data_IF_092841236340
#
_entry.id   IF_092841236340
#
_cell.length_a   1.000
_cell.length_b   1.000
_cell.length_c   1.000
_cell.angle_alpha   90.00
_cell.angle_beta   90.00
_cell.angle_gamma   90.00
#
_symmetry.space_group_name_H-M   'P 1'
#
loop_
_entity.id
_entity.type
_entity.pdbx_description
1 polymer ?
#
# COMPACT_ATOMS: atom_id res chain seq x y z
N UNK A 1 0.05 23.79 -20.51
CA UNK A 1 -0.67 23.97 -19.22
C UNK A 1 -1.14 22.81 -18.13
N UNK A 2 -0.60 21.33 -19.23
CA UNK A 2 -1.21 20.29 -18.60
C UNK A 2 -0.24 19.13 -17.56
N UNK A 3 1.26 20.04 -17.68
CA UNK A 3 2.50 19.77 -16.96
C UNK A 3 1.99 20.05 -15.39
N UNK A 4 1.56 20.70 -15.15
CA UNK A 4 1.60 21.20 -13.05
C UNK A 4 0.07 20.59 -12.83
N UNK A 5 -0.86 20.04 -13.81
CA UNK A 5 -2.28 19.58 -13.04
C UNK A 5 -1.75 18.36 -13.06
N UNK A 6 -0.72 16.94 -13.57
CA UNK A 6 -0.21 15.84 -13.60
C UNK A 6 0.60 15.76 -12.51
N UNK A 7 1.58 16.75 -11.88
CA UNK A 7 2.17 16.67 -10.95
C UNK A 7 1.28 16.96 -9.83
N UNK A 8 0.55 17.54 -9.51
CA UNK A 8 -0.63 17.80 -8.59
C UNK A 8 -1.56 16.26 -8.23
N UNK A 9 -1.45 15.60 -9.13
CA UNK A 9 -2.17 14.42 -9.07
C UNK A 9 -1.14 13.23 -8.31
N UNK A 10 -0.12 13.40 -9.17
CA UNK A 10 0.69 12.34 -8.92
C UNK A 10 1.18 12.84 -7.16
N UNK A 11 1.58 14.03 -6.97
CA UNK A 11 2.10 14.24 -5.16
C UNK A 11 0.48 13.85 -4.15
N UNK A 12 -0.32 14.13 -4.63
CA UNK A 12 -1.94 13.19 -4.01
C UNK A 12 -1.61 12.11 -3.91
N UNK A 13 -1.65 11.29 -4.89
CA UNK A 13 -1.97 10.07 -5.23
C UNK A 13 -0.63 9.25 -4.31
N UNK A 14 0.78 9.40 -4.47
CA UNK A 14 1.88 9.34 -3.61
C UNK A 14 1.76 9.61 -1.89
N UNK A 15 0.94 11.07 -1.48
CA UNK A 15 0.69 11.09 -0.37
C UNK A 15 -0.31 9.73 0.18
N UNK A 16 -1.36 10.30 -0.43
CA UNK A 16 -2.44 9.24 -0.17
C UNK A 16 -2.12 7.23 0.08
N UNK A 17 -1.45 7.31 -1.02
CA UNK A 17 -0.40 5.94 -1.18
C UNK A 17 0.42 5.50 0.18
N UNK A 18 1.59 6.51 0.63
CA UNK A 18 2.19 6.59 1.73
C UNK A 18 1.58 5.96 2.80
N UNK A 19 0.00 7.00 3.37
CA UNK A 19 -0.75 6.86 4.16
C UNK A 19 -1.36 5.59 4.15
N UNK A 20 -1.57 4.95 3.18
CA UNK A 20 -2.22 3.55 3.03
C UNK A 20 -1.61 2.61 3.68
N UNK A 21 -0.27 2.51 2.99
CA UNK A 21 0.73 1.48 3.06
C UNK A 21 0.74 1.51 4.72
N UNK A 22 1.66 2.35 5.31
CA UNK A 22 1.89 3.00 6.63
C UNK A 22 0.48 2.11 7.50
N UNK A 23 -0.56 2.81 7.24
CA UNK A 23 -1.72 2.42 7.88
C UNK A 23 -2.49 0.74 7.84
N UNK A 24 -1.75 0.35 6.80
CA UNK A 24 -2.33 -0.65 6.63
C UNK A 24 -1.14 -1.71 7.58
N UNK A 25 0.12 -1.62 7.32
CA UNK A 25 0.99 -2.08 7.94
C UNK A 25 0.63 -2.22 9.38
N UNK A 26 0.65 -0.90 10.13
CA UNK A 26 0.36 -1.38 11.41
C UNK A 26 -0.99 -1.82 12.12
N UNK A 27 -2.18 -1.19 11.28
CA UNK A 27 -3.12 -1.90 11.42
C UNK A 27 -3.35 -3.52 11.55
N UNK A 28 -2.50 -3.92 10.37
CA UNK A 28 -2.07 -5.21 10.20
C UNK A 28 -1.37 -6.11 11.51
N UNK A 29 -0.33 -4.91 12.22
CA UNK A 29 0.31 -5.96 13.53
C UNK A 29 -1.01 -5.53 14.53
N UNK A 30 -1.66 -4.54 14.88
CA UNK A 30 -2.53 -4.21 15.77
C UNK A 30 -3.38 -5.34 16.33
N UNK A 31 -4.19 -5.47 14.45
CA UNK A 31 -5.34 -6.68 14.76
C UNK A 31 -4.76 -7.72 14.58
N UNK A 32 -3.24 -8.46 14.05
CA UNK A 32 -2.76 -10.03 14.95
C UNK A 32 -2.50 -9.94 16.59
N UNK A 33 -2.17 -8.93 16.65
CA UNK A 33 -1.36 -9.14 18.20
C UNK A 33 -2.17 -8.56 19.16
N UNK A 34 -3.56 -7.81 19.16
CA UNK A 34 -4.04 -6.82 20.13
C UNK A 34 -5.44 -7.51 20.08
N UNK A 35 -6.07 -8.14 18.86
CA UNK A 35 -6.98 -8.85 18.91
C UNK A 35 -7.22 -9.77 18.81
N UNK A 36 -8.31 -10.62 19.23
CA UNK A 36 -8.58 -12.37 19.30
C UNK A 36 -8.91 -12.86 17.93
N UNK A 37 -8.70 -11.92 16.80
CA UNK A 37 -8.66 -12.37 15.45
C UNK A 37 -7.53 -12.53 14.72
N UNK A 38 -7.85 -14.11 14.69
CA UNK A 38 -7.00 -15.32 13.95
C UNK A 38 -6.57 -15.78 14.83
N UNK A 39 -5.42 -16.99 14.38
CA UNK A 39 -4.76 -17.90 15.34
C UNK A 39 -3.70 -16.73 16.27
N UNK A 40 -3.90 -17.51 17.02
CA UNK A 40 -2.77 -16.67 18.14
C UNK A 40 -1.44 -17.18 18.36
N UNK A 41 -0.88 -15.68 18.61
CA UNK A 41 0.80 -15.50 18.38
C UNK A 41 1.53 -17.16 19.14
N UNK A 42 2.49 -18.25 18.60
CA UNK A 42 3.22 -18.72 18.84
C UNK A 42 4.66 -18.36 19.52
N UNK A 43 4.83 -17.23 19.73
CA UNK A 43 5.89 -16.56 20.16
C UNK A 43 5.38 -15.51 20.49
N UNK A 44 6.32 -14.79 21.29
CA UNK A 44 6.19 -13.73 22.57
C UNK A 44 6.01 -12.43 21.57
N UNK A 45 5.11 -11.75 21.52
CA UNK A 45 4.61 -10.80 20.67
C UNK A 45 5.69 -9.76 20.09
N UNK A 46 5.82 -9.48 19.50
CA UNK A 46 7.07 -8.50 19.11
C UNK A 46 6.69 -6.78 19.62
N UNK A 47 7.44 -6.25 19.86
CA UNK A 47 7.46 -4.91 20.15
C UNK A 47 7.14 -4.14 18.73
N UNK A 48 6.28 -2.91 19.23
CA UNK A 48 5.47 -1.97 18.06
C UNK A 48 6.93 -1.42 17.81
N UNK A 49 8.33 -1.00 18.35
CA UNK A 49 9.10 -0.81 17.79
C UNK A 49 9.61 -0.98 16.36
N UNK A 50 9.84 -2.67 16.64
CA UNK A 50 10.41 -3.69 15.49
C UNK A 50 9.34 -3.14 13.65
N UNK A 51 8.30 -3.24 14.48
CA UNK A 51 7.30 -2.96 13.42
C UNK A 51 7.44 -1.34 12.93
N UNK A 52 7.44 -0.34 13.73
CA UNK A 52 8.12 1.18 13.09
C UNK A 52 9.42 0.98 11.94
N UNK A 53 10.31 0.38 12.90
CA UNK A 53 11.28 0.13 11.97
C UNK A 53 11.34 -0.20 10.88
N UNK A 54 10.73 -1.61 10.88
CA UNK A 54 10.58 -2.25 9.22
C UNK A 54 9.71 -1.17 8.25
N UNK A 55 8.93 -0.08 8.99
CA UNK A 55 7.75 0.22 8.00
C UNK A 55 8.60 1.19 6.75
N UNK A 56 9.83 1.49 7.27
CA UNK A 56 10.61 2.32 6.04
C UNK A 56 10.92 1.41 4.74
N UNK A 57 11.36 0.18 5.27
CA UNK A 57 11.87 -0.83 4.28
C UNK A 57 10.34 -1.67 3.41
N UNK A 58 9.25 -1.26 4.08
CA UNK A 58 7.87 -1.61 3.63
C UNK A 58 7.30 -0.37 2.58
N UNK A 59 7.70 0.85 2.97
CA UNK A 59 7.29 2.07 2.49
C UNK A 59 8.41 1.77 0.90
N UNK A 60 9.40 2.04 1.55
CA UNK A 60 10.80 1.75 0.12
C UNK A 60 9.87 0.67 -0.82
N UNK A 61 9.97 -0.34 -0.51
CA UNK A 61 9.62 -1.79 -1.65
C UNK A 61 8.29 -1.57 -2.46
N UNK A 62 7.25 -0.65 -1.56
CA UNK A 62 5.91 -0.29 -2.10
C UNK A 62 6.13 1.02 -2.90
N UNK A 63 6.97 1.59 -2.68
CA UNK A 63 7.33 2.99 -3.90
C UNK A 63 8.23 2.78 -5.10
N UNK A 64 8.60 1.76 -4.82
CA UNK A 64 9.88 1.12 -6.28
C UNK A 64 8.79 0.10 -6.30
N UNK A 65 8.24 -0.50 -6.02
CA UNK A 65 7.04 -1.16 -6.84
C UNK A 65 6.05 -0.57 -7.68
N UNK A 66 5.71 0.20 -7.23
CA UNK A 66 4.37 1.05 -7.86
C UNK A 66 5.04 1.87 -8.97
N UNK A 67 6.45 2.36 -8.87
CA UNK A 67 7.18 3.01 -9.61
C UNK A 67 7.30 1.96 -10.99
N UNK A 68 7.95 0.53 -10.79
CA UNK A 68 7.85 -0.49 -12.02
C UNK A 68 7.18 -0.88 -12.88
N UNK A 69 5.75 -0.69 -12.06
CA UNK A 69 4.57 -1.06 -12.27
C UNK A 69 3.76 -0.38 -13.05
N UNK A 70 4.39 1.04 -12.84
CA UNK A 70 3.91 2.87 -13.84
C UNK A 70 2.37 2.82 -13.19
N UNK A 71 1.98 2.54 -11.87
CA UNK A 71 0.87 2.70 -11.22
C UNK A 71 0.33 4.78 -11.48
N UNK A 72 1.05 5.32 -11.29
CA UNK A 72 1.05 6.48 -11.91
C UNK A 72 0.95 7.42 -12.66
N UNK A 73 1.43 6.54 -13.70
CA UNK A 73 0.77 6.78 -15.49
C UNK A 73 -0.37 7.25 -15.87
N UNK A 74 -0.22 8.38 -16.22
CA UNK A 74 -1.51 8.66 -17.00
C UNK A 74 -2.02 7.89 -17.79
N UNK A 75 -2.98 7.00 -17.64
CA UNK A 75 -3.79 5.63 -18.03
C UNK A 75 -5.03 6.01 -18.46
N UNK A 76 -5.14 7.50 -19.64
CA UNK A 76 -6.44 8.03 -19.86
C UNK A 76 -7.02 6.95 -21.15
N UNK A 77 -8.26 6.65 -20.66
CA UNK A 77 -9.26 6.03 -21.04
C UNK A 77 -9.35 4.71 -20.99
N UNK A 78 -8.16 4.31 -20.36
CA UNK A 78 -8.19 2.76 -19.24
C UNK A 78 -9.34 2.41 -18.31
N UNK A 79 -9.80 1.26 -18.43
CA UNK A 79 -11.05 0.95 -17.04
C UNK A 79 -10.81 0.89 -15.79
N UNK A 80 -11.35 0.87 -14.76
CA UNK A 80 -11.22 0.45 -13.72
C UNK A 80 -10.25 -0.87 -13.32
N UNK A 81 -10.53 -1.79 -14.27
CA UNK A 81 -10.24 -3.11 -14.20
C UNK A 81 -8.86 -3.00 -14.75
N UNK A 82 -7.89 -2.20 -15.33
CA UNK A 82 -6.88 -2.37 -15.78
C UNK A 82 -6.14 -1.57 -14.58
N UNK A 83 -6.40 -0.75 -14.03
CA UNK A 83 -5.91 -0.16 -12.22
C UNK A 83 -6.21 -0.86 -11.11
N UNK A 84 -7.16 -1.44 -11.43
CA UNK A 84 -7.31 -2.79 -10.31
C UNK A 84 -5.73 -3.72 -10.78
N UNK A 85 -5.31 -4.44 -11.57
CA UNK A 85 -4.71 -5.14 -12.34
C UNK A 85 -3.22 -4.55 -12.06
N UNK A 86 -3.20 -3.48 -12.25
CA UNK A 86 -1.77 -3.08 -11.70
C UNK A 86 -1.73 -2.67 -10.13
N UNK A 87 -2.66 -2.39 -9.96
CA UNK A 87 -2.36 -2.01 -7.91
C UNK A 87 -2.44 -3.82 -7.51
N UNK A 88 -3.03 -5.01 -8.19
CA UNK A 88 -2.79 -5.93 -7.94
C UNK A 88 -1.54 -6.33 -8.05
N UNK A 89 -0.19 -6.49 -9.12
CA UNK A 89 0.62 -6.47 -9.76
C UNK A 89 1.48 -5.58 -8.23
N UNK A 90 1.83 -4.69 -8.38
CA UNK A 90 2.07 -3.77 -7.08
C UNK A 90 2.32 -4.40 -5.52
N UNK A 91 0.99 -4.69 -5.12
CA UNK A 91 0.86 -5.28 -3.71
C UNK A 91 2.00 -7.11 -4.06
N UNK A 92 1.10 -7.68 -4.69
CA UNK A 92 1.50 -8.91 -5.02
C UNK A 92 3.22 -8.92 -4.82
N UNK A 93 3.57 -8.27 -6.02
CA UNK A 93 5.31 -8.03 -5.78
C UNK A 93 5.90 -7.65 -5.30
N UNK A 94 5.50 -6.43 -4.35
CA UNK A 94 5.90 -5.85 -2.59
C UNK A 94 5.92 -6.86 -1.46
N UNK A 95 4.99 -7.35 -1.75
CA UNK A 95 4.98 -8.50 -0.87
C UNK A 95 5.28 -9.92 -0.63
N UNK A 96 5.93 -10.23 -2.49
CA UNK A 96 6.54 -11.28 -2.49
C UNK A 96 8.19 -10.89 -2.24
N UNK A 97 8.28 -9.21 -2.19
CA UNK A 97 9.92 -8.99 -2.18
C UNK A 97 10.22 -9.08 -0.34
N UNK A 98 8.77 -8.27 0.25
CA UNK A 98 9.06 -8.21 2.03
C UNK A 98 8.97 -9.83 2.58
N UNK A 99 8.23 -10.20 1.68
CA UNK A 99 8.39 -12.16 2.39
C UNK A 99 9.85 -12.22 2.03
N UNK A 100 10.35 -12.55 1.07
CA UNK A 100 11.96 -12.78 0.60
C UNK A 100 12.69 -12.40 1.67
N UNK A 101 12.70 -10.98 2.12
CA UNK A 101 13.49 -10.19 3.35
C UNK A 101 13.67 -10.93 4.60
N UNK A 102 12.43 -11.00 4.63
CA UNK A 102 12.18 -11.62 6.24
C UNK A 102 13.11 -12.97 5.82
N UNK A 103 13.05 -13.94 5.05
CA UNK A 103 13.54 -14.99 5.14
C UNK A 103 14.85 -14.97 5.67
N UNK A 104 15.69 -13.80 4.77
CA UNK A 104 17.15 -13.44 5.16
C UNK A 104 17.62 -12.66 6.36
N UNK A 105 16.51 -11.81 7.21
CA UNK A 105 16.42 -12.01 8.68
C UNK A 105 15.96 -12.68 9.17
N UNK A 106 17.01 -13.17 9.97
CA UNK A 106 17.22 -14.89 10.92
C UNK A 106 16.83 -14.41 12.36
N UNK A 107 16.94 -13.18 12.80
CA UNK A 107 16.90 -12.09 14.20
C UNK A 107 15.79 -12.27 14.66
N UNK A 108 14.68 -12.38 13.70
CA UNK A 108 13.49 -11.62 14.55
C UNK A 108 12.41 -12.99 13.47
N UNK A 109 11.50 -13.26 14.13
CA UNK A 109 10.15 -14.55 13.29
C UNK A 109 9.23 -13.59 12.89
N UNK A 110 9.22 -12.65 12.03
CA UNK A 110 8.08 -12.09 11.43
C UNK A 110 6.85 -12.74 11.27
N UNK A 111 5.49 -12.44 11.96
CA UNK A 111 4.21 -13.29 12.02
C UNK A 111 3.80 -13.13 10.56
N UNK A 112 3.68 -14.53 9.82
CA UNK A 112 3.21 -14.90 8.41
C UNK A 112 1.57 -14.17 8.61
N UNK A 113 1.04 -14.54 9.12
CA UNK A 113 -0.58 -13.74 9.24
C UNK A 113 -0.34 -12.48 9.69
N UNK A 114 0.61 -11.65 10.35
CA UNK A 114 0.50 -10.29 10.13
C UNK A 114 0.83 -9.55 8.31
N UNK A 115 1.36 -10.64 7.84
CA UNK A 115 1.65 -10.41 5.85
C UNK A 115 0.53 -10.47 5.12
N UNK A 116 -0.17 -11.45 5.94
CA UNK A 116 -1.77 -11.90 5.25
C UNK A 116 -2.64 -10.69 5.50
N UNK A 117 -2.61 -10.19 7.10
CA UNK A 117 -3.80 -8.77 7.11
C UNK A 117 -3.06 -7.69 6.16
N UNK A 118 -1.96 -7.90 6.27
CA UNK A 118 -0.98 -6.52 5.39
C UNK A 118 -2.13 -6.72 4.10
N UNK A 119 -1.61 -7.81 3.69
CA UNK A 119 -1.89 -7.98 1.87
C UNK A 119 -3.51 -7.07 1.94
N UNK A 120 -4.30 -7.96 2.81
CA UNK A 120 -5.85 -8.15 2.82
C UNK A 120 -6.05 -6.29 2.78
N UNK A 121 -5.81 -6.29 3.73
CA UNK A 121 -5.62 -4.45 3.98
C UNK A 121 -5.15 -3.27 2.70
N UNK A 122 -3.88 -4.11 2.56
CA UNK A 122 -3.24 -2.76 1.87
C UNK A 122 -4.35 -2.84 0.23
N UNK A 123 -4.76 -3.87 -0.35
CA UNK A 123 -5.04 -4.09 -1.56
C UNK A 123 -6.30 -3.24 -1.62
N UNK A 124 -7.46 -3.51 -0.68
CA UNK A 124 -8.68 -3.19 -0.07
C UNK A 124 -8.38 -0.84 0.15
N UNK A 125 -7.37 -1.06 0.65
CA UNK A 125 -7.05 0.91 1.21
C UNK A 125 -6.41 1.07 -0.40
N UNK A 126 -5.98 0.24 -1.10
CA UNK A 126 -5.13 1.34 -2.30
C UNK A 126 -6.32 1.91 -3.29
N UNK A 127 -7.35 0.22 -3.60
CA UNK A 127 -8.55 0.32 -4.46
C UNK A 127 -9.30 1.67 -4.07
N UNK A 128 -9.36 1.92 -2.52
CA UNK A 128 -10.54 2.66 -2.44
C UNK A 128 -10.01 4.02 -2.24
N UNK A 129 -8.92 4.47 -2.37
CA UNK A 129 -7.72 5.41 -2.16
C UNK A 129 -8.01 5.99 -3.54
N UNK A 130 -7.60 5.18 -4.73
CA UNK A 130 -7.48 5.51 -5.82
C UNK A 130 -8.71 6.01 -6.79
N UNK A 131 -10.04 5.07 -6.29
CA UNK A 131 -11.17 5.68 -6.69
C UNK A 131 -11.70 6.71 -5.91
N UNK A 132 -11.46 7.01 -4.98
CA UNK A 132 -11.74 8.25 -4.33
C UNK A 132 -10.98 9.22 -4.79
N UNK A 133 -9.21 9.55 -4.90
CA UNK A 133 -9.09 10.40 -5.93
C UNK A 133 -9.17 10.33 -7.30
N UNK A 134 -9.75 9.43 -7.83
CA UNK A 134 -10.19 9.48 -8.96
C UNK A 134 -11.39 10.59 -8.83
N UNK A 135 -12.35 10.19 -8.06
CA UNK A 135 -13.78 11.06 -8.09
C UNK A 135 -13.62 12.44 -7.94
N UNK A 136 -12.96 12.76 -6.96
CA UNK A 136 -12.59 14.15 -6.23
C UNK A 136 -12.03 14.83 -7.60
N UNK A 137 -10.84 14.08 -8.07
CA UNK A 137 -10.25 15.03 -9.87
C UNK A 137 -11.47 15.23 -10.49
N UNK A 138 -12.53 14.30 -10.88
CA UNK A 138 -13.58 14.03 -12.07
C UNK A 138 -14.27 15.58 -11.59
N UNK A 139 -14.20 15.38 -10.25
CA UNK A 139 -15.51 16.74 -9.61
C UNK A 139 -15.00 18.38 -9.95
N UNK A 140 -13.52 17.76 -9.28
CA UNK A 140 -12.21 19.36 -9.90
C UNK A 140 -12.23 19.50 -10.97
N UNK A 141 -12.41 18.60 -12.14
CA UNK A 141 -11.96 18.91 -13.41
C UNK A 141 -13.72 19.73 -14.05
N UNK A 142 -15.29 18.95 -13.63
CA UNK A 142 -16.09 19.64 -13.69
C UNK A 142 -16.49 20.69 -13.82
N UNK A 143 -16.10 21.67 -12.36
CA UNK A 143 -16.32 22.72 -11.71
C UNK A 143 -15.70 23.80 -12.82
N UNK A 144 -14.66 23.40 -13.78
CA UNK A 144 -13.91 24.28 -14.89
C UNK A 144 -12.43 24.91 -13.93
N UNK A 145 -11.96 24.02 -13.06
CA UNK A 145 -10.45 24.30 -12.72
C UNK A 145 -9.75 23.35 -14.07
N UNK A 146 -8.93 23.82 -15.20
CA UNK A 146 -8.22 22.88 -15.91
C UNK A 146 -7.06 23.31 -15.97
#
# INVERSE_FOLDING_TARGET
MLKKHGQLFLTIAIFFDTIVICLSWLAAYYIHFKTSLGPPPRHTIPELEIYLKTMILVWMVFMSSIRIFGLYQPHRGKSFSHEFLIIFKVVFFSILILTAATFFYREESFSRFVAVYFFCLVITLMIISHLFVRIVLKKIRSLGFN
#
